data_IF_707064933060
#
_entry.id   IF_707064933060
#
_cell.length_a   1.000
_cell.length_b   1.000
_cell.length_c   1.000
_cell.angle_alpha   90.00
_cell.angle_beta   90.00
_cell.angle_gamma   90.00
#
_symmetry.space_group_name_H-M   'P 1'
#
loop_
_entity.id
_entity.type
_entity.pdbx_description
1 polymer ?
#
# COMPACT_ATOMS: atom_id res chain seq x y z
N UNK A 1 -5.17 12.95 -12.67
CA UNK A 1 -5.32 12.02 -12.41
C UNK A 1 -3.82 11.30 -12.47
N UNK A 2 -3.52 11.17 -13.77
CA UNK A 2 -2.14 10.60 -14.40
C UNK A 2 -1.42 11.02 -13.86
N UNK A 3 -0.92 12.35 -13.49
CA UNK A 3 0.08 13.56 -12.71
C UNK A 3 0.25 12.57 -11.38
N UNK A 4 -0.84 12.24 -10.74
CA UNK A 4 -0.76 11.76 -9.26
C UNK A 4 -0.13 10.31 -8.97
N UNK A 5 -0.78 9.79 -10.35
CA UNK A 5 0.06 8.24 -10.38
C UNK A 5 1.38 8.12 -10.65
N UNK A 6 1.53 9.00 -11.68
CA UNK A 6 3.22 9.18 -12.10
C UNK A 6 4.05 9.54 -10.52
N UNK A 7 3.71 10.37 -10.07
CA UNK A 7 4.19 10.88 -8.87
C UNK A 7 4.43 10.12 -7.95
N UNK A 8 3.84 9.06 -7.47
CA UNK A 8 3.85 7.68 -6.53
C UNK A 8 4.68 6.79 -7.16
N UNK A 9 4.30 6.61 -8.69
CA UNK A 9 5.25 5.67 -9.28
C UNK A 9 6.64 6.25 -9.20
N UNK A 10 7.32 7.44 -9.72
CA UNK A 10 8.08 7.81 -9.02
C UNK A 10 9.25 7.89 -7.49
N UNK A 11 8.49 8.24 -6.72
CA UNK A 11 8.66 7.86 -5.61
C UNK A 11 9.14 6.55 -5.28
N UNK A 12 8.40 5.83 -6.10
CA UNK A 12 8.71 3.53 -5.59
C UNK A 12 9.95 3.68 -6.18
N UNK A 13 10.38 4.46 -8.02
CA UNK A 13 11.65 4.48 -8.34
C UNK A 13 12.91 5.08 -7.71
N UNK A 14 12.61 5.91 -6.94
CA UNK A 14 13.70 6.44 -6.22
C UNK A 14 14.09 5.53 -4.65
N UNK A 15 13.10 4.93 -4.59
CA UNK A 15 13.14 4.79 -3.02
C UNK A 15 12.49 3.07 -3.52
N UNK A 16 12.70 2.37 -4.17
CA UNK A 16 12.47 1.16 -4.14
C UNK A 16 12.63 0.21 -3.29
N UNK A 17 13.58 -0.24 -2.40
CA UNK A 17 13.33 -0.90 -1.16
C UNK A 17 12.58 -0.33 -0.03
N UNK A 18 11.89 1.00 0.03
CA UNK A 18 11.83 1.13 1.30
C UNK A 18 10.63 0.90 1.63
N UNK A 19 10.17 0.19 2.69
CA UNK A 19 8.67 -0.25 3.04
C UNK A 19 8.15 1.09 3.41
N UNK A 20 8.37 2.23 3.97
CA UNK A 20 7.27 3.23 4.14
C UNK A 20 7.01 3.94 2.93
N UNK A 21 8.23 3.97 1.40
CA UNK A 21 7.50 4.43 0.60
C UNK A 21 6.51 3.29 -0.17
N UNK A 22 6.85 2.13 -0.10
CA UNK A 22 6.07 1.54 -1.27
C UNK A 22 4.50 1.53 0.44
N UNK A 23 4.61 2.23 1.29
CA UNK A 23 3.14 1.93 2.15
C UNK A 23 2.21 2.97 1.64
N UNK A 24 3.46 4.26 1.92
CA UNK A 24 2.70 5.60 1.28
C UNK A 24 2.22 5.13 -0.35
N UNK A 25 2.71 4.65 -1.14
CA UNK A 25 1.89 4.92 -2.55
C UNK A 25 0.55 3.78 -2.15
N UNK A 26 0.28 2.63 -1.28
CA UNK A 26 -0.49 1.84 -0.86
C UNK A 26 -2.00 2.90 -0.64
N UNK A 27 -1.60 4.03 0.10
CA UNK A 27 -2.17 5.00 0.73
C UNK A 27 -3.10 6.00 -0.51
N UNK A 28 -2.09 6.28 -1.24
CA UNK A 28 -2.07 7.45 -2.61
C UNK A 28 -3.59 6.40 -3.22
N UNK A 29 -3.04 5.20 -3.71
CA UNK A 29 -3.65 4.56 -4.82
C UNK A 29 -5.17 3.94 -4.13
N UNK A 30 -4.97 3.65 -2.89
CA UNK A 30 -6.36 3.58 -2.11
C UNK A 30 -7.30 4.95 -2.34
N UNK A 31 -7.16 6.17 -1.89
CA UNK A 31 -7.32 7.51 -2.11
C UNK A 31 -8.40 7.60 -2.87
N UNK A 32 -7.42 7.35 -4.39
CA UNK A 32 -7.62 7.31 -5.77
C UNK A 32 -8.58 6.38 -6.20
N UNK A 33 -9.25 5.40 -5.61
CA UNK A 33 -9.80 4.28 -5.87
C UNK A 33 -9.22 3.30 -6.87
N UNK A 34 -8.02 3.22 -6.57
CA UNK A 34 -7.37 2.17 -7.36
C UNK A 34 -6.62 0.96 -6.81
N UNK A 35 -7.39 0.17 -6.37
CA UNK A 35 -7.68 -0.97 -5.48
C UNK A 35 -6.34 -1.78 -5.93
N UNK A 36 -6.41 -2.03 -6.94
CA UNK A 36 -5.15 -3.09 -7.50
C UNK A 36 -3.65 -2.09 -7.09
N UNK A 37 -3.62 -1.45 -7.65
CA UNK A 37 -2.09 -0.85 -7.67
C UNK A 37 -1.44 -0.69 -6.03
N UNK A 38 -2.70 -0.62 -5.25
CA UNK A 38 -2.84 -0.03 -3.91
C UNK A 38 -2.29 -1.87 -3.18
N UNK A 39 -3.01 -2.29 -3.16
CA UNK A 39 -2.72 -3.74 -3.03
C UNK A 39 -1.14 -4.24 -3.42
N UNK A 40 -1.11 -4.38 -4.46
CA UNK A 40 0.34 -4.55 -4.95
C UNK A 40 1.85 -3.81 -3.46
N UNK A 41 0.93 -2.33 -3.67
CA UNK A 41 1.92 -1.66 -2.98
C UNK A 41 2.58 -2.44 -1.77
N UNK A 42 1.30 -2.19 -1.06
CA UNK A 42 0.89 -2.69 0.34
C UNK A 42 1.50 -3.84 -0.35
N UNK A 43 1.25 -4.76 -0.16
CA UNK A 43 2.20 -6.11 -0.35
C UNK A 43 4.19 -5.48 -0.68
N UNK A 44 4.03 -5.31 -1.22
CA UNK A 44 5.90 -4.81 -1.52
C UNK A 44 5.95 -3.72 -0.24
N UNK A 45 5.45 -3.74 0.56
CA UNK A 45 5.77 -2.71 1.29
C UNK A 45 6.17 -3.83 2.72
N UNK A 46 5.56 -4.67 2.76
CA UNK A 46 5.62 -6.15 3.65
C UNK A 46 6.89 -6.53 3.21
N UNK A 47 6.98 -7.21 1.85
CA UNK A 47 8.05 -7.96 1.77
C UNK A 47 9.38 -6.98 2.04
N UNK A 48 8.90 -5.84 1.85
CA UNK A 48 10.14 -5.15 2.04
C UNK A 48 10.50 -4.38 3.42
N UNK A 49 9.57 -5.33 4.45
CA UNK A 49 10.34 -4.83 5.93
C UNK A 49 9.09 -4.42 6.96
N UNK A 50 8.17 -3.86 6.30
CA UNK A 50 7.02 -3.18 7.03
C UNK A 50 5.81 -3.85 7.83
N UNK A 51 6.65 -3.09 9.09
CA UNK A 51 6.27 -4.26 10.38
C UNK A 51 4.82 -3.53 11.25
N UNK A 52 4.37 -2.04 11.08
CA UNK A 52 3.65 -1.44 11.64
C UNK A 52 2.38 -2.26 11.20
N UNK A 53 1.93 -3.88 11.20
CA UNK A 53 0.81 -4.04 11.47
C UNK A 53 -0.40 -3.83 11.87
N UNK A 54 -0.23 -3.21 13.12
CA UNK A 54 -1.36 -2.77 14.42
C UNK A 54 -1.99 -1.43 13.94
N UNK A 55 -1.16 -0.38 13.33
CA UNK A 55 -1.10 0.20 12.66
C UNK A 55 -2.25 0.50 11.24
N UNK A 56 -1.46 -0.33 10.37
CA UNK A 56 -2.13 -0.86 9.23
C UNK A 56 -3.58 -1.05 9.38
N UNK A 57 -3.57 -2.13 10.47
CA UNK A 57 -5.22 -2.52 10.76
C UNK A 57 -6.33 -1.37 10.89
N UNK A 58 -5.49 -0.57 11.77
CA UNK A 58 -6.63 0.53 11.71
C UNK A 58 -6.28 2.40 11.14
N UNK A 59 -5.67 1.99 9.93
CA UNK A 59 -5.27 3.34 8.87
C UNK A 59 -6.51 3.58 8.08
N UNK A 60 -7.58 4.33 8.28
CA UNK A 60 -8.61 4.70 7.69
C UNK A 60 -8.30 4.88 6.31
N UNK A 61 -7.05 5.26 5.55
CA UNK A 61 -6.80 5.21 4.16
C UNK A 61 -6.81 3.93 3.53
N UNK A 62 -7.05 2.87 4.14
CA UNK A 62 -6.87 1.68 3.61
C UNK A 62 -8.07 0.94 3.97
N UNK A 63 -9.63 1.43 4.35
CA UNK A 63 -10.26 1.03 4.96
C UNK A 63 -11.43 -0.14 3.51
N UNK A 64 -10.85 0.71 2.02
CA UNK A 64 -11.51 0.34 0.87
C UNK A 64 -10.73 -0.85 0.95
N UNK A 65 -9.49 -1.52 1.23
CA UNK A 65 -8.95 -2.52 0.90
C UNK A 65 -9.35 -3.64 1.85
N UNK A 66 -9.66 -3.24 3.48
CA UNK A 66 -9.78 -4.44 3.95
C UNK A 66 -10.51 -5.52 3.82
N UNK A 67 -11.73 -5.41 3.02
CA UNK A 67 -11.98 -6.70 2.49
C UNK A 67 -11.54 -6.97 1.56
N UNK A 68 -10.78 -6.74 1.01
CA UNK A 68 -10.15 -7.51 -0.28
C UNK A 68 -9.27 -8.95 -0.06
N UNK A 69 -9.80 -10.47 -1.11
CA UNK A 69 -9.09 -11.38 -0.86
C UNK A 69 -7.95 -11.16 -0.24
N UNK A 70 -7.19 -10.42 -1.36
CA UNK A 70 -5.71 -9.88 -1.01
C UNK A 70 -4.78 -9.54 0.01
N UNK A 71 -5.71 -8.48 0.61
CA UNK A 71 -5.33 -7.91 1.85
C UNK A 71 -5.51 -8.74 2.69
N UNK A 72 -6.96 -9.52 2.76
CA UNK A 72 -6.86 -10.27 3.88
C UNK A 72 -5.74 -11.69 3.84
N UNK A 73 -5.32 -11.92 3.02
CA UNK A 73 -4.37 -13.05 2.52
C UNK A 73 -2.83 -12.68 3.02
N UNK A 74 -2.41 -11.01 2.75
CA UNK A 74 -1.36 -10.49 3.02
C UNK A 74 -1.26 -10.57 4.75
N UNK A 75 -2.44 -10.22 5.38
CA UNK A 75 -2.71 -9.86 6.90
C UNK A 75 -2.52 -10.85 7.48
N UNK A 76 -3.16 -11.96 7.09
CA UNK A 76 -3.09 -13.73 7.59
C UNK A 76 -1.85 -14.05 8.81
N UNK A 77 -1.85 -14.05 9.70
CA UNK A 77 -1.20 -14.51 10.94
C UNK A 77 0.11 -13.07 11.54
N UNK A 78 -0.71 -12.00 11.04
CA UNK A 78 -0.05 -10.93 11.37
C UNK A 78 -0.40 -10.31 12.63
#
# INVERSE_FOLDING_TARGET
MDEAKERASRAIELSPNDPLMFYNAACFYANIGEKQPALQSLKNAIQAGYGFFEWLKRDPDLETLRHEPEYIEMMRGK
#
